data_IF_194905370003
#
_entry.id   IF_194905370003
#
_cell.length_a   1.000
_cell.length_b   1.000
_cell.length_c   1.000
_cell.angle_alpha   90.00
_cell.angle_beta   90.00
_cell.angle_gamma   90.00
#
_symmetry.space_group_name_H-M   'P 1'
#
loop_
_entity.id
_entity.type
_entity.pdbx_description
1 polymer ?
#
# COMPACT_ATOMS: atom_id res chain seq x y z
N UNK A 1 -53.51 -57.91 9.29
CA UNK A 1 -53.36 -56.55 10.16
C UNK A 1 -52.73 -55.79 9.37
N UNK A 2 -53.80 -54.81 9.04
CA UNK A 2 -53.20 -53.45 8.48
C UNK A 2 -52.06 -52.81 7.99
N UNK A 3 -51.67 -52.41 6.44
CA UNK A 3 -52.19 -51.58 6.11
C UNK A 3 -50.91 -50.20 6.14
N UNK A 4 -50.69 -49.54 5.01
CA UNK A 4 -50.67 -48.14 4.76
C UNK A 4 -49.29 -47.10 5.36
N UNK A 5 -48.60 -46.43 4.96
CA UNK A 5 -48.89 -45.14 3.88
C UNK A 5 -47.35 -44.76 3.32
N UNK A 6 -47.81 -44.13 2.07
CA UNK A 6 -47.82 -42.40 2.12
C UNK A 6 -47.14 -41.81 2.13
N UNK A 7 -45.98 -41.19 1.80
CA UNK A 7 -45.81 -39.76 0.84
C UNK A 7 -45.77 -38.78 1.98
N UNK A 8 -44.68 -37.94 1.05
CA UNK A 8 -44.78 -36.19 1.37
C UNK A 8 -44.03 -35.17 2.28
N UNK A 9 -43.27 -34.51 1.59
CA UNK A 9 -42.95 -32.99 1.79
C UNK A 9 -42.68 -32.27 2.64
N UNK A 10 -41.86 -31.34 2.37
CA UNK A 10 -41.13 -29.79 2.77
C UNK A 10 -41.24 -29.54 4.68
N UNK A 11 -39.91 -29.52 4.74
CA UNK A 11 -39.26 -28.30 5.88
C UNK A 11 -38.08 -27.73 5.36
N UNK A 12 -37.98 -26.17 4.47
CA UNK A 12 -37.34 -25.08 5.07
C UNK A 12 -37.03 -24.69 6.27
N UNK A 13 -36.42 -25.32 7.24
CA UNK A 13 -35.73 -24.23 8.22
C UNK A 13 -34.33 -23.72 7.85
N UNK A 14 -34.25 -22.18 7.92
CA UNK A 14 -33.02 -21.29 8.44
C UNK A 14 -32.01 -22.05 8.69
N UNK A 15 -31.39 -21.26 7.27
CA UNK A 15 -29.18 -21.91 7.56
C UNK A 15 -28.90 -20.27 7.95
N UNK A 16 -29.28 -20.04 9.02
CA UNK A 16 -28.38 -18.92 9.94
C UNK A 16 -26.61 -20.07 10.83
N UNK A 17 -25.74 -19.09 10.44
CA UNK A 17 -24.19 -19.84 10.72
C UNK A 17 -23.52 -21.05 9.97
N UNK A 18 -22.89 -20.58 8.59
CA UNK A 18 -21.67 -21.49 8.70
C UNK A 18 -20.79 -20.70 9.27
N UNK A 19 -20.50 -21.02 10.53
CA UNK A 19 -19.22 -20.82 11.25
C UNK A 19 -18.10 -21.29 10.78
N UNK A 20 -17.21 -20.48 9.62
CA UNK A 20 -16.17 -21.12 9.10
C UNK A 20 -15.13 -21.33 10.03
N UNK A 21 -14.78 -22.44 10.70
CA UNK A 21 -13.67 -22.70 11.39
C UNK A 21 -12.29 -22.98 10.25
N UNK A 22 -11.55 -21.68 10.84
CA UNK A 22 -10.29 -21.99 9.97
C UNK A 22 -9.32 -22.43 10.39
N UNK A 23 -8.91 -23.74 10.45
CA UNK A 23 -8.09 -24.86 11.07
C UNK A 23 -6.79 -24.28 11.11
N UNK A 24 -5.66 -23.24 11.33
CA UNK A 24 -4.68 -22.84 10.87
C UNK A 24 -3.75 -21.91 10.25
N UNK A 25 -3.30 -20.57 11.94
CA UNK A 25 -3.23 -19.67 12.34
C UNK A 25 -1.63 -19.23 11.18
N UNK A 26 -1.80 -18.42 10.39
CA UNK A 26 -0.40 -17.60 9.97
C UNK A 26 -0.28 -16.61 10.98
N UNK A 27 0.72 -16.42 11.53
CA UNK A 27 1.39 -15.17 12.09
C UNK A 27 1.10 -14.17 11.92
N UNK A 28 0.69 -13.22 12.65
CA UNK A 28 1.02 -11.50 12.65
C UNK A 28 1.29 -11.09 11.67
N UNK A 29 0.75 -10.20 10.67
CA UNK A 29 1.06 -9.07 9.88
C UNK A 29 1.71 -8.19 9.88
N UNK A 30 3.18 -7.57 10.13
CA UNK A 30 3.58 -6.40 10.47
C UNK A 30 3.03 -5.93 8.64
N UNK A 31 3.22 -6.22 7.49
CA UNK A 31 2.23 -5.48 6.38
C UNK A 31 0.87 -5.35 6.39
N UNK A 32 0.31 -4.58 5.83
CA UNK A 32 -0.93 -4.48 5.03
C UNK A 32 -1.08 -5.40 3.84
N UNK A 33 -1.96 -6.52 4.54
CA UNK A 33 -1.86 -7.60 3.49
C UNK A 33 -3.20 -7.56 3.05
N UNK A 34 -3.27 -7.11 1.63
CA UNK A 34 -4.91 -6.96 1.23
C UNK A 34 -5.21 -7.83 -0.29
N UNK A 35 -6.01 -8.39 -0.02
CA UNK A 35 -6.83 -9.14 -1.20
C UNK A 35 -7.46 -8.21 -2.50
N UNK A 36 -7.11 -8.26 -3.59
CA UNK A 36 -7.80 -7.02 -4.58
C UNK A 36 -8.58 -8.26 -5.52
N UNK A 37 -9.47 -8.01 -5.29
CA UNK A 37 -10.60 -8.66 -6.22
C UNK A 37 -11.37 -7.96 -7.29
N UNK A 38 -11.37 -9.05 -8.64
CA UNK A 38 -11.86 -8.29 -9.81
C UNK A 38 -13.44 -8.92 -9.59
N UNK A 39 -14.25 -8.02 -9.60
CA UNK A 39 -15.51 -8.18 -10.23
C UNK A 39 -16.45 -7.53 -11.63
N UNK A 40 -15.72 -8.99 -12.96
CA UNK A 40 -16.83 -8.43 -14.14
C UNK A 40 -18.27 -8.05 -13.71
N UNK A 41 -18.97 -7.39 -14.52
CA UNK A 41 -20.11 -6.72 -14.60
C UNK A 41 -21.17 -7.09 -16.25
N UNK A 42 -21.79 -7.76 -16.12
CA UNK A 42 -22.22 -8.35 -17.09
C UNK A 42 -24.00 -7.59 -17.50
N UNK A 43 -24.34 -7.22 -18.34
CA UNK A 43 -25.61 -6.81 -18.62
C UNK A 43 -25.83 -5.21 -19.09
N UNK A 44 -27.24 -5.15 -19.65
CA UNK A 44 -27.70 -3.42 -19.49
C UNK A 44 -27.94 -2.73 -18.09
N UNK A 45 -27.90 -3.78 -16.86
CA UNK A 45 -28.29 -3.01 -15.34
C UNK A 45 -27.41 -2.16 -15.13
N UNK A 46 -26.18 -2.22 -15.77
CA UNK A 46 -24.83 -1.63 -15.29
C UNK A 46 -25.19 -0.22 -16.60
N UNK A 47 -25.70 0.63 -16.97
CA UNK A 47 -25.79 1.57 -17.87
C UNK A 47 -26.80 2.33 -17.46
N UNK A 48 -25.85 3.60 -17.58
CA UNK A 48 -26.74 5.12 -17.42
C UNK A 48 -26.82 5.40 -18.76
N UNK A 49 -28.31 6.14 -19.08
CA UNK A 49 -28.81 6.44 -19.91
C UNK A 49 -29.23 7.93 -19.88
N UNK A 50 -28.94 8.76 -20.81
CA UNK A 50 -30.03 10.56 -21.31
C UNK A 50 -30.86 10.60 -20.08
N UNK A 51 -32.25 9.41 -20.20
CA UNK A 51 -33.40 9.83 -19.64
C UNK A 51 -34.14 8.54 -19.86
N UNK A 52 -34.64 8.29 -18.66
CA UNK A 52 -35.89 7.30 -19.12
C UNK A 52 -37.27 7.99 -18.47
N UNK A 53 -36.99 8.80 -17.06
CA UNK A 53 -38.63 9.58 -17.19
C UNK A 53 -37.85 10.32 -15.68
N UNK A 54 -37.07 11.05 -15.36
CA UNK A 54 -36.35 11.52 -14.02
C UNK A 54 -36.21 10.56 -13.13
N UNK A 55 -35.32 11.36 -11.73
CA UNK A 55 -34.36 11.96 -11.49
C UNK A 55 -32.45 11.59 -12.45
N UNK A 56 -31.58 11.76 -11.56
CA UNK A 56 -30.69 11.80 -11.94
C UNK A 56 -30.17 9.83 -12.26
N UNK A 57 -29.58 9.01 -13.02
CA UNK A 57 -29.52 7.63 -13.14
C UNK A 57 -28.49 7.44 -12.15
N UNK A 58 -28.99 7.05 -11.32
CA UNK A 58 -28.68 6.28 -9.97
C UNK A 58 -27.85 5.19 -9.73
N UNK A 59 -26.37 4.37 -10.33
CA UNK A 59 -26.14 3.39 -9.96
C UNK A 59 -25.96 2.90 -8.40
N UNK A 60 -25.86 2.08 -7.55
CA UNK A 60 -25.26 1.32 -6.02
C UNK A 60 -24.42 0.33 -6.54
N UNK A 61 -22.80 0.41 -5.89
CA UNK A 61 -22.50 -1.35 -5.80
C UNK A 61 -21.96 -0.77 -4.42
N UNK A 62 -22.43 -2.12 -3.43
CA UNK A 62 -22.16 -2.69 -2.18
C UNK A 62 -21.18 -3.77 -2.67
N UNK A 63 -20.21 -3.41 -1.61
CA UNK A 63 -19.79 -5.20 -1.73
C UNK A 63 -19.32 -4.78 0.55
N UNK A 64 -19.94 -6.00 1.00
CA UNK A 64 -19.26 -5.59 2.63
C UNK A 64 -18.10 -6.26 3.08
N UNK A 65 -17.38 -5.37 3.58
CA UNK A 65 -16.16 -5.60 4.05
C UNK A 65 -14.98 -4.98 3.40
N UNK A 66 -15.24 -4.20 2.29
CA UNK A 66 -14.62 -3.48 1.56
C UNK A 66 -14.35 -2.13 2.33
N UNK A 67 -12.64 -2.38 1.97
CA UNK A 67 -11.80 -1.40 2.34
C UNK A 67 -12.18 0.15 1.38
N UNK A 68 -11.71 -0.23 -0.09
CA UNK A 68 -12.19 0.53 -1.41
C UNK A 68 -13.00 0.01 -2.66
N UNK A 69 -13.97 0.57 -3.13
CA UNK A 69 -14.34 -0.14 -4.70
C UNK A 69 -13.56 1.44 -5.54
N UNK A 70 -13.30 0.73 -6.64
CA UNK A 70 -12.62 0.91 -7.97
C UNK A 70 -13.59 0.89 -9.37
N UNK A 71 -14.21 1.25 -9.74
CA UNK A 71 -15.21 1.63 -10.93
C UNK A 71 -14.72 1.40 -12.61
N UNK A 72 -14.64 0.70 -13.15
CA UNK A 72 -14.05 0.64 -14.85
C UNK A 72 -15.47 0.79 -15.17
N UNK A 73 -15.05 1.31 -16.48
CA UNK A 73 -16.41 2.11 -17.44
C UNK A 73 -15.81 1.60 -18.95
N UNK A 74 -16.45 0.91 -19.33
CA UNK A 74 -16.33 0.08 -20.90
C UNK A 74 -16.26 1.38 -21.71
N UNK A 75 -17.80 2.50 -21.15
CA UNK A 75 -18.33 3.65 -21.87
C UNK A 75 -18.25 4.51 -20.81
N UNK A 76 -17.76 5.47 -21.41
CA UNK A 76 -17.71 7.30 -20.99
C UNK A 76 -18.47 8.47 -21.90
N UNK A 77 -19.39 8.42 -22.25
CA UNK A 77 -19.71 9.12 -23.43
C UNK A 77 -20.51 10.76 -23.17
N UNK A 78 -19.95 11.45 -22.34
CA UNK A 78 -20.43 12.64 -21.86
C UNK A 78 -20.24 13.73 -22.81
N UNK A 79 -21.59 13.95 -22.86
CA UNK A 79 -21.95 15.47 -23.59
C UNK A 79 -21.88 16.27 -22.97
N UNK A 80 -21.48 17.58 -23.60
CA UNK A 80 -20.95 18.93 -23.51
C UNK A 80 -21.90 19.38 -22.16
N UNK A 81 -21.35 19.62 -20.76
CA UNK A 81 -22.02 19.72 -19.99
C UNK A 81 -22.99 19.06 -18.52
N UNK A 82 -22.72 17.58 -19.38
CA UNK A 82 -23.08 16.51 -19.03
C UNK A 82 -21.90 15.89 -17.34
N UNK A 83 -22.64 15.70 -16.43
CA UNK A 83 -21.78 15.25 -15.55
C UNK A 83 -21.83 13.82 -14.82
N UNK A 84 -20.58 13.17 -13.97
CA UNK A 84 -20.81 12.09 -13.37
C UNK A 84 -20.03 12.46 -12.42
N UNK A 85 -20.80 11.74 -11.37
CA UNK A 85 -20.83 11.66 -10.07
C UNK A 85 -20.27 10.74 -9.40
N UNK A 86 -19.16 10.08 -9.06
CA UNK A 86 -19.01 8.51 -7.97
C UNK A 86 -18.80 9.27 -6.62
N UNK A 87 -19.40 8.78 -5.97
CA UNK A 87 -19.26 9.09 -4.11
C UNK A 87 -19.62 8.02 -3.87
N UNK A 88 -18.90 8.41 -1.78
CA UNK A 88 -19.75 7.68 -1.22
C UNK A 88 -21.18 7.73 -0.90
N UNK A 89 -22.04 6.99 0.19
CA UNK A 89 -23.04 7.37 0.15
C UNK A 89 -23.73 8.53 1.27
N UNK A 90 -22.57 9.08 2.06
CA UNK A 90 -22.18 10.54 2.58
C UNK A 90 -22.93 11.42 2.07
N UNK A 91 -22.00 10.96 0.54
CA UNK A 91 -21.31 12.20 -0.06
C UNK A 91 -19.83 13.13 0.70
N UNK A 92 -19.36 12.87 1.52
CA UNK A 92 -18.01 13.33 1.77
C UNK A 92 -17.08 12.90 0.83
N UNK A 93 -16.97 11.95 -0.09
CA UNK A 93 -16.01 11.50 -0.81
C UNK A 93 -16.76 11.63 -2.25
N UNK A 94 -16.16 12.10 -3.05
CA UNK A 94 -16.65 12.28 -4.62
C UNK A 94 -15.60 12.82 -5.70
N UNK A 95 -16.12 12.12 -6.58
CA UNK A 95 -14.96 12.12 -7.85
C UNK A 95 -15.92 12.56 -9.05
N UNK A 96 -16.00 13.98 -9.68
CA UNK A 96 -16.53 14.61 -10.18
C UNK A 96 -15.84 14.43 -11.78
N UNK A 97 -16.66 14.07 -12.99
CA UNK A 97 -15.94 13.79 -14.47
C UNK A 97 -17.01 14.61 -15.05
N UNK A 98 -16.21 15.44 -15.78
CA UNK A 98 -17.69 16.39 -16.91
C UNK A 98 -16.65 16.14 -18.40
N UNK A 99 -17.52 16.31 -19.31
CA UNK A 99 -17.28 16.49 -20.66
C UNK A 99 -16.06 16.98 -21.51
N UNK A 100 -15.83 17.91 -20.73
CA UNK A 100 -14.20 18.69 -21.32
C UNK A 100 -13.27 18.11 -20.16
N UNK A 101 -13.37 17.23 -20.19
CA UNK A 101 -12.29 16.34 -19.61
C UNK A 101 -12.06 15.62 -20.56
N UNK A 102 -11.10 15.48 -21.52
CA UNK A 102 -10.65 14.32 -22.58
C UNK A 102 -9.97 13.31 -21.55
N UNK A 103 -10.59 12.22 -21.06
CA UNK A 103 -10.02 11.29 -20.93
C UNK A 103 -10.28 9.60 -21.74
N UNK A 104 -9.41 9.89 -22.71
CA UNK A 104 -8.97 8.99 -23.60
C UNK A 104 -8.62 7.72 -22.33
N UNK A 105 -9.31 7.15 -21.59
CA UNK A 105 -9.34 5.47 -21.39
C UNK A 105 -9.10 4.36 -21.98
N UNK A 106 -8.29 4.36 -22.05
CA UNK A 106 -7.26 2.93 -23.23
C UNK A 106 -7.07 1.60 -22.03
N UNK A 107 -8.25 1.20 -22.29
CA UNK A 107 -8.31 -0.29 -21.69
C UNK A 107 -7.34 -1.13 -22.22
N UNK A 108 -6.00 -0.77 -22.23
CA UNK A 108 -5.14 -2.05 -22.05
C UNK A 108 -5.75 -3.40 -21.82
N UNK A 109 -5.54 -4.41 -22.70
CA UNK A 109 -5.86 -5.78 -22.57
C UNK A 109 -4.65 -6.35 -21.13
N UNK A 110 -3.99 -5.26 -20.28
CA UNK A 110 -2.81 -5.82 -19.41
C UNK A 110 -3.89 -5.94 -17.80
N UNK A 111 -3.79 -7.18 -17.06
CA UNK A 111 -4.68 -7.57 -16.17
C UNK A 111 -5.27 -6.55 -15.61
N UNK A 112 -6.57 -6.95 -15.40
CA UNK A 112 -6.95 -5.56 -15.01
C UNK A 112 -6.89 -5.54 -12.90
N UNK A 113 -6.05 -5.78 -12.29
CA UNK A 113 -5.34 -5.79 -11.37
C UNK A 113 -4.62 -4.43 -10.88
N UNK A 114 -3.98 -4.20 -12.20
CA UNK A 114 -2.90 -3.31 -12.30
C UNK A 114 -3.16 -1.99 -12.31
N UNK A 115 -4.56 -1.61 -13.05
CA UNK A 115 -5.17 -0.38 -12.65
C UNK A 115 -5.74 0.38 -11.24
N UNK A 116 -6.03 -0.68 -10.57
CA UNK A 116 -6.43 -0.29 -8.92
C UNK A 116 -5.15 0.15 -8.24
N UNK A 117 -4.22 -0.44 -8.32
CA UNK A 117 -3.17 -0.13 -7.57
C UNK A 117 -2.13 0.98 -8.65
N UNK A 118 -2.88 0.93 -9.71
CA UNK A 118 -1.22 2.11 -10.06
C UNK A 118 -1.76 3.55 -9.65
N UNK A 119 -3.13 3.96 -9.68
CA UNK A 119 -3.86 5.38 -10.08
C UNK A 119 -5.08 5.47 -10.63
N UNK A 120 -6.35 4.68 -9.56
CA UNK A 120 -7.88 4.51 -10.20
C UNK A 120 -8.03 5.80 -10.39
N UNK A 121 -8.47 6.40 -11.36
CA UNK A 121 -9.45 7.50 -11.48
C UNK A 121 -10.81 7.60 -10.34
N UNK A 122 -11.47 6.72 -10.30
CA UNK A 122 -12.77 5.96 -9.85
C UNK A 122 -13.07 5.50 -8.72
N UNK A 123 -11.87 5.46 -7.94
CA UNK A 123 -11.50 4.35 -6.43
C UNK A 123 -12.24 5.81 -5.62
N UNK A 124 -12.98 5.14 -4.39
CA UNK A 124 -13.88 5.70 -3.66
C UNK A 124 -13.83 4.81 -2.18
N UNK A 125 -13.63 5.37 -1.14
CA UNK A 125 -13.21 4.55 0.01
C UNK A 125 -14.35 3.99 0.79
N UNK A 126 -14.46 3.05 0.80
CA UNK A 126 -15.97 2.10 1.91
C UNK A 126 -16.09 1.12 1.20
N UNK A 127 -17.03 0.67 1.36
CA UNK A 127 -18.19 -0.86 0.93
C UNK A 127 -19.05 -0.36 0.16
N UNK A 128 -18.95 0.74 -0.12
CA UNK A 128 -20.21 1.68 -1.08
C UNK A 128 -20.01 2.39 -2.14
N UNK A 129 -20.47 2.37 -3.25
CA UNK A 129 -19.77 3.63 -4.72
C UNK A 129 -21.25 3.66 -4.83
N UNK A 130 -21.92 5.14 -5.24
CA UNK A 130 -23.30 5.41 -5.76
C UNK A 130 -22.54 6.12 -6.98
N UNK A 131 -22.42 6.01 -8.24
CA UNK A 131 -22.65 6.00 -9.39
C UNK A 131 -23.84 7.21 -10.36
N UNK A 132 -23.51 8.48 -10.31
CA UNK A 132 -25.23 9.36 -10.65
C UNK A 132 -24.69 10.13 -11.64
N UNK A 133 -25.21 9.78 -12.78
CA UNK A 133 -25.04 10.41 -14.12
C UNK A 133 -26.13 12.09 -13.43
N UNK A 134 -26.06 13.25 -14.19
CA UNK A 134 -26.39 14.19 -14.61
C UNK A 134 -26.22 14.80 -15.64
N UNK A 135 -27.57 14.81 -16.58
CA UNK A 135 -27.50 15.04 -18.12
C UNK A 135 -27.25 16.59 -17.91
N UNK A 136 -26.68 17.92 -19.14
CA UNK A 136 -27.29 18.88 -19.21
C UNK A 136 -28.65 19.48 -19.69
N UNK A 137 -28.99 20.63 -19.41
CA UNK A 137 -30.35 21.04 -19.89
C UNK A 137 -29.97 20.72 -21.51
N UNK A 138 -29.18 20.80 -22.04
CA UNK A 138 -29.13 20.64 -23.66
C UNK A 138 -29.06 19.41 -24.16
N UNK A 139 -28.42 18.23 -23.48
CA UNK A 139 -28.60 17.12 -23.81
C UNK A 139 -30.28 16.27 -23.36
N UNK A 140 -30.81 17.21 -22.51
CA UNK A 140 -32.13 17.21 -21.95
C UNK A 140 -33.35 17.58 -23.10
N UNK A 141 -32.74 18.49 -23.88
CA UNK A 141 -33.43 18.88 -24.85
C UNK A 141 -33.06 18.55 -26.23
N UNK A 142 -32.27 17.40 -26.47
CA UNK A 142 -32.35 16.47 -27.36
C UNK A 142 -33.35 15.80 -28.11
N UNK A 143 -33.91 15.80 -29.77
CA UNK A 143 -34.95 15.11 -29.71
C UNK A 143 -34.77 13.56 -29.37
N UNK A 144 -36.22 13.40 -28.97
CA UNK A 144 -36.36 11.76 -28.79
C UNK A 144 -36.28 11.01 -30.23
N UNK A 145 -34.66 10.18 -30.07
CA UNK A 145 -34.83 9.24 -30.67
C UNK A 145 -34.02 8.21 -30.61
N UNK A 146 -33.35 7.35 -31.33
CA UNK A 146 -32.63 6.27 -31.27
C UNK A 146 -31.17 6.31 -30.55
N UNK A 147 -30.83 8.09 -30.19
CA UNK A 147 -29.71 8.29 -29.45
C UNK A 147 -29.71 8.14 -27.68
N UNK A 148 -31.22 8.34 -27.58
CA UNK A 148 -31.51 7.96 -26.42
C UNK A 148 -31.70 6.98 -25.45
N UNK A 149 -32.12 5.87 -26.44
CA UNK A 149 -31.19 4.47 -26.08
C UNK A 149 -30.27 4.27 -26.03
N UNK A 150 -29.30 4.95 -26.08
CA UNK A 150 -27.83 4.30 -26.51
C UNK A 150 -27.54 4.74 -25.00
N UNK A 151 -27.05 4.06 -24.22
CA UNK A 151 -26.31 4.04 -22.77
C UNK A 151 -25.17 5.21 -22.83
N UNK A 152 -25.21 6.73 -21.99
CA UNK A 152 -23.95 7.46 -21.85
C UNK A 152 -22.90 6.97 -21.28
N UNK A 153 -23.14 6.34 -20.28
CA UNK A 153 -22.61 5.42 -19.18
C UNK A 153 -22.46 3.70 -19.21
N UNK A 154 -21.83 3.13 -19.16
CA UNK A 154 -21.55 1.70 -19.19
C UNK A 154 -20.36 0.98 -18.22
N UNK A 155 -20.53 0.82 -16.83
CA UNK A 155 -19.83 0.00 -16.14
C UNK A 155 -19.39 -1.65 -16.42
N UNK A 156 -18.27 -1.67 -16.63
CA UNK A 156 -17.92 -2.89 -17.25
C UNK A 156 -17.55 -4.33 -15.95
N UNK A 157 -17.02 -3.71 -15.19
CA UNK A 157 -16.48 -4.67 -13.88
C UNK A 157 -16.22 -3.18 -12.69
N UNK A 158 -16.09 -3.61 -11.85
CA UNK A 158 -15.57 -2.99 -10.34
C UNK A 158 -14.30 -3.99 -9.92
N UNK A 159 -13.78 -2.91 -8.72
CA UNK A 159 -12.53 -3.77 -7.88
C UNK A 159 -12.61 -4.15 -6.57
N UNK A 160 -12.40 -4.93 -5.87
CA UNK A 160 -12.69 -3.71 -4.33
C UNK A 160 -11.08 -4.57 -3.90
N UNK A 161 -10.66 -3.80 -2.43
CA UNK A 161 -10.04 -4.33 -1.59
C UNK A 161 -10.67 -4.91 -0.38
N UNK A 162 -9.67 -5.77 0.50
CA UNK A 162 -10.12 -6.50 1.58
C UNK A 162 -9.10 -6.58 1.96
N UNK A 163 -9.02 -5.96 3.36
CA UNK A 163 -7.91 -6.29 4.02
C UNK A 163 -7.72 -7.88 5.02
N UNK A 164 -7.02 -8.10 5.25
CA UNK A 164 -6.40 -9.63 5.60
C UNK A 164 -7.22 -9.12 6.86
N UNK A 165 -7.64 -10.49 7.39
CA UNK A 165 -8.09 -10.20 9.09
C UNK A 165 -7.58 -9.22 10.40
N UNK A 166 -6.06 -9.32 10.19
CA UNK A 166 -5.38 -8.12 11.09
C UNK A 166 -5.05 -7.57 11.07
N UNK A 167 -6.01 -6.61 9.89
CA UNK A 167 -6.55 -5.04 10.04
C UNK A 167 -7.63 -4.95 10.60
N UNK A 168 -8.64 -5.86 10.02
CA UNK A 168 -10.04 -5.89 10.87
C UNK A 168 -9.88 -5.79 12.17
N UNK A 169 -9.02 -6.52 12.83
CA UNK A 169 -9.51 -6.91 13.93
C UNK A 169 -7.80 -5.94 15.09
N UNK A 170 -6.47 -5.22 14.21
CA UNK A 170 -5.75 -4.52 15.29
C UNK A 170 -5.47 -3.27 14.52
N UNK A 171 -6.39 -2.39 15.15
CA UNK A 171 -5.78 -0.28 15.21
C UNK A 171 -4.57 -0.22 15.53
N UNK A 172 -3.72 -1.57 15.75
CA UNK A 172 -2.62 -1.48 16.69
C UNK A 172 -1.22 -2.28 16.40
N UNK A 173 -0.74 -2.22 14.73
CA UNK A 173 0.51 -0.92 14.46
C UNK A 173 0.26 0.69 15.19
N UNK A 174 0.20 0.82 16.43
CA UNK A 174 -0.30 1.77 17.01
C UNK A 174 -0.17 3.27 16.85
N UNK A 175 -1.41 3.70 16.54
CA UNK A 175 -1.78 4.96 16.73
C UNK A 175 -0.89 5.31 18.74
N UNK A 176 0.26 5.97 18.88
CA UNK A 176 0.89 6.10 20.05
C UNK A 176 -0.12 7.59 20.58
N UNK A 177 -1.42 6.87 21.00
CA UNK A 177 -2.01 8.14 21.89
C UNK A 177 -3.50 7.66 21.49
N UNK A 178 -4.38 8.73 22.35
CA UNK A 178 -5.63 8.86 21.71
C UNK A 178 -6.32 9.27 20.49
N UNK A 179 -5.06 10.47 19.89
CA UNK A 179 -5.31 10.63 18.76
C UNK A 179 -4.28 10.47 17.57
N UNK A 180 -4.89 10.18 16.39
CA UNK A 180 -3.08 9.96 15.73
C UNK A 180 -2.90 11.38 15.16
N UNK A 181 -1.85 11.90 15.07
CA UNK A 181 -1.18 13.11 14.57
C UNK A 181 -1.14 13.31 13.47
N UNK A 182 -0.72 12.08 12.44
CA UNK A 182 -0.11 12.00 11.23
C UNK A 182 -1.00 12.50 10.58
N UNK A 183 -0.18 13.64 9.72
CA UNK A 183 -0.84 14.43 8.53
C UNK A 183 -0.58 14.10 7.31
N UNK A 184 -1.51 14.69 6.27
CA UNK A 184 -1.26 14.47 4.72
C UNK A 184 0.20 14.94 4.27
N UNK A 185 0.88 14.46 3.68
CA UNK A 185 2.37 15.25 3.46
C UNK A 185 2.11 16.41 2.70
N UNK A 186 1.25 16.87 1.90
CA UNK A 186 1.36 18.11 1.52
C UNK A 186 0.64 19.28 2.67
N UNK A 187 0.77 18.72 3.79
CA UNK A 187 0.41 19.86 4.87
C UNK A 187 1.32 20.73 4.88
N UNK A 188 2.67 20.00 4.63
CA UNK A 188 3.98 20.26 5.32
C UNK A 188 4.77 21.44 4.20
N UNK A 189 4.01 20.95 2.83
CA UNK A 189 4.91 21.73 2.22
C UNK A 189 4.91 22.99 2.09
N UNK A 190 4.34 23.71 2.42
CA UNK A 190 4.60 25.46 2.75
C UNK A 190 5.27 24.95 4.24
N UNK A 191 4.82 24.47 5.41
CA UNK A 191 5.21 25.05 6.71
C UNK A 191 6.58 24.13 7.27
N UNK A 192 6.69 23.14 6.77
CA UNK A 192 8.28 22.40 6.96
C UNK A 192 8.77 21.77 5.35
N UNK A 193 9.22 22.71 5.01
CA UNK A 193 9.50 22.82 3.05
C UNK A 193 11.00 21.15 3.28
N UNK A 194 11.57 21.86 3.93
CA UNK A 194 12.71 20.10 3.83
C UNK A 194 12.43 19.06 4.10
N UNK A 195 11.28 19.13 5.22
CA UNK A 195 10.53 17.74 5.69
C UNK A 195 9.68 17.40 4.33
N UNK A 196 9.17 17.89 3.65
CA UNK A 196 8.28 17.93 2.16
C UNK A 196 8.95 17.33 1.68
N UNK A 197 10.50 18.02 0.95
CA UNK A 197 11.57 17.40 -0.21
C UNK A 197 11.74 16.81 0.59
N UNK A 198 12.36 15.89 1.45
CA UNK A 198 12.73 14.76 1.76
C UNK A 198 12.05 13.65 1.64
N UNK A 199 10.52 13.65 1.58
CA UNK A 199 8.79 12.61 1.71
C UNK A 199 8.90 12.18 0.72
N UNK A 200 9.25 13.22 -0.78
CA UNK A 200 9.03 13.22 -1.85
C UNK A 200 10.55 11.91 -2.95
N UNK A 201 11.04 11.39 -2.20
CA UNK A 201 12.08 10.19 -2.22
C UNK A 201 11.25 8.85 -1.41
N UNK A 202 10.29 9.08 -0.85
CA UNK A 202 9.26 7.83 -0.42
C UNK A 202 8.33 7.57 -1.57
N UNK A 203 8.69 6.17 -1.42
CA UNK A 203 7.54 5.69 -2.65
C UNK A 203 6.40 4.75 -1.57
N UNK A 204 5.38 4.42 -2.24
CA UNK A 204 4.10 3.40 -1.81
C UNK A 204 4.71 2.04 -2.74
N UNK A 205 4.78 1.23 -2.05
CA UNK A 205 5.07 -0.25 -2.66
C UNK A 205 3.65 -0.91 -2.35
N UNK A 206 3.07 -1.54 -3.09
CA UNK A 206 2.47 -2.64 -3.42
C UNK A 206 3.16 -4.08 -4.40
N UNK A 207 3.23 -5.20 -3.32
CA UNK A 207 4.29 -6.14 -3.80
C UNK A 207 3.25 -7.51 -3.89
N UNK A 208 2.82 -8.19 -4.90
CA UNK A 208 2.44 -8.90 -5.35
C UNK A 208 2.80 -10.36 -4.81
N UNK A 209 1.61 -10.70 -4.45
CA UNK A 209 2.15 -12.24 -3.30
C UNK A 209 1.81 -13.56 -4.30
N UNK A 210 1.89 -14.45 -3.82
CA UNK A 210 1.98 -15.75 -4.10
C UNK A 210 0.05 -16.92 -3.89
N UNK A 211 -0.28 -16.18 -3.04
CA UNK A 211 -1.44 -16.15 -3.01
C UNK A 211 -2.60 -15.97 -3.66
N UNK A 212 -3.07 -17.02 -4.87
CA UNK A 212 -4.01 -17.08 -5.55
C UNK A 212 -5.10 -17.61 -4.62
N UNK A 213 -6.24 -16.81 -4.52
CA UNK A 213 -7.52 -17.48 -3.78
C UNK A 213 -8.28 -17.52 -4.78
N UNK A 214 -8.53 -18.79 -4.90
CA UNK A 214 -9.80 -19.00 -6.09
C UNK A 214 -11.07 -18.90 -5.25
N UNK A 215 -12.21 -17.69 -6.23
CA UNK A 215 -13.17 -17.65 -5.67
C UNK A 215 -13.98 -17.98 -6.18
N UNK A 216 -15.64 -18.77 -5.75
CA UNK A 216 -16.46 -19.73 -6.84
C UNK A 216 -17.13 -18.76 -7.68
N UNK A 217 -16.52 -18.61 -9.07
CA UNK A 217 -17.48 -18.23 -10.16
C UNK A 217 -16.74 -17.09 -11.18
N UNK A 218 -16.86 -15.86 -11.72
CA UNK A 218 -16.34 -15.26 -12.70
C UNK A 218 -15.30 -13.86 -11.88
N UNK A 219 -15.34 -14.06 -10.84
CA UNK A 219 -14.66 -13.78 -10.04
C UNK A 219 -13.17 -13.91 -10.05
N UNK A 220 -11.83 -12.81 -10.33
CA UNK A 220 -10.74 -13.39 -10.24
C UNK A 220 -10.00 -12.21 -8.97
N UNK A 221 -8.94 -13.22 -8.09
CA UNK A 221 -8.21 -12.37 -6.76
C UNK A 221 -7.28 -12.52 -6.61
N UNK A 222 -6.49 -11.16 -6.63
CA UNK A 222 -4.94 -11.51 -6.48
C UNK A 222 -4.42 -11.08 -5.15
N UNK A 223 -3.38 -11.43 -4.43
CA UNK A 223 -2.93 -11.07 -3.13
C UNK A 223 -1.73 -9.91 -2.87
N UNK A 224 -2.02 -8.93 -2.41
CA UNK A 224 -0.70 -7.83 -2.39
C UNK A 224 -0.50 -7.49 -0.93
N UNK A 225 0.92 -7.06 -0.99
CA UNK A 225 1.24 -7.11 0.31
C UNK A 225 1.93 -5.37 0.42
N UNK A 226 1.06 -4.09 1.37
CA UNK A 226 1.06 -2.79 0.63
C UNK A 226 2.46 -2.50 1.89
N UNK A 227 3.16 -1.85 1.36
CA UNK A 227 4.74 -1.54 2.21
C UNK A 227 4.78 -0.14 1.87
N UNK A 228 5.53 0.28 2.60
CA UNK A 228 6.63 1.89 1.98
C UNK A 228 7.84 1.17 1.58
N UNK A 229 8.61 1.92 1.22
CA UNK A 229 10.05 2.18 0.62
C UNK A 229 10.78 3.42 0.34
N UNK A 230 11.95 3.49 0.10
CA UNK A 230 12.43 4.85 -0.45
C UNK A 230 13.92 4.68 -1.15
N UNK A 231 14.16 6.07 -2.08
CA UNK A 231 15.47 6.05 -2.50
C UNK A 231 16.34 5.83 -1.62
N UNK A 232 17.49 5.40 -2.17
CA UNK A 232 18.59 5.54 -0.77
C UNK A 232 19.86 5.92 -1.71
N UNK A 233 20.77 6.92 -1.27
CA UNK A 233 21.81 7.06 -2.62
C UNK A 233 21.78 7.45 -3.76
N UNK A 234 22.13 7.83 -4.87
CA UNK A 234 22.34 7.59 -6.49
C UNK A 234 22.05 6.54 -6.91
N UNK A 235 20.83 6.53 -7.71
CA UNK A 235 20.55 5.67 -9.08
C UNK A 235 19.51 5.20 -8.42
N UNK A 236 18.57 4.36 -9.15
CA UNK A 236 17.17 3.68 -8.84
C UNK A 236 17.38 2.26 -8.05
N UNK A 237 17.98 2.43 -6.42
CA UNK A 237 17.77 1.89 -4.97
C UNK A 237 16.77 2.47 -4.52
N UNK A 238 15.99 1.45 -4.04
CA UNK A 238 14.73 1.14 -3.00
C UNK A 238 15.50 0.51 -1.83
N UNK A 239 15.31 1.02 -0.58
CA UNK A 239 14.99 0.30 0.89
C UNK A 239 13.96 0.38 1.12
N UNK A 240 13.30 -0.84 1.74
CA UNK A 240 12.35 -2.10 2.14
C UNK A 240 12.75 -2.63 3.24
N UNK A 241 11.58 -3.11 4.25
CA UNK A 241 11.64 -4.27 4.94
C UNK A 241 11.09 -5.41 4.27
N UNK A 242 12.31 -6.19 4.64
CA UNK A 242 12.77 -7.80 4.29
C UNK A 242 11.02 -8.80 4.39
N UNK A 243 9.86 -8.74 5.69
CA UNK A 243 9.34 -9.21 5.64
C UNK A 243 7.65 -8.45 4.39
N UNK A 244 8.09 -7.37 4.03
CA UNK A 244 7.42 -7.07 2.75
C UNK A 244 7.86 -7.58 1.83
N UNK A 245 8.52 -8.42 1.52
CA UNK A 245 9.03 -9.49 0.45
C UNK A 245 9.09 -11.16 0.67
N UNK A 246 8.54 -11.66 1.90
CA UNK A 246 8.80 -12.76 2.17
C UNK A 246 8.28 -13.79 1.52
N UNK A 247 6.16 -13.65 0.97
CA UNK A 247 6.52 -14.29 -0.04
C UNK A 247 5.71 -13.37 -1.11
N UNK A 248 6.49 -12.49 -1.89
CA UNK A 248 6.78 -11.80 -3.07
C UNK A 248 6.20 -12.90 -4.13
N UNK A 249 5.74 -12.50 -5.32
CA UNK A 249 5.79 -13.81 -6.40
C UNK A 249 7.08 -13.26 -7.39
N UNK A 250 7.54 -14.00 -8.05
CA UNK A 250 8.93 -14.01 -8.80
C UNK A 250 8.62 -13.87 -10.28
N UNK A 251 8.72 -13.36 -10.89
CA UNK A 251 8.67 -12.89 -12.32
C UNK A 251 9.34 -14.11 -13.28
N UNK A 252 9.98 -14.76 -12.86
CA UNK A 252 10.75 -15.96 -13.83
C UNK A 252 11.43 -16.84 -13.42
N UNK A 253 10.77 -17.78 -12.49
CA UNK A 253 11.63 -19.03 -12.86
C UNK A 253 12.41 -19.66 -13.83
N UNK A 254 12.35 -19.60 -15.18
CA UNK A 254 13.27 -20.60 -16.33
C UNK A 254 13.94 -19.69 -17.50
N UNK A 255 14.31 -17.95 -16.92
CA UNK A 255 15.93 -17.47 -17.72
C UNK A 255 16.13 -16.60 -17.07
N UNK A 256 16.02 -16.15 -15.97
CA UNK A 256 16.61 -15.43 -15.26
C UNK A 256 18.08 -15.88 -14.59
N UNK A 257 18.11 -16.97 -13.94
CA UNK A 257 19.85 -17.22 -13.99
C UNK A 257 20.89 -17.67 -14.64
N UNK A 258 20.54 -17.54 -15.95
CA UNK A 258 21.34 -17.36 -17.08
C UNK A 258 22.13 -16.58 -17.42
N UNK A 259 21.14 -15.14 -17.98
CA UNK A 259 21.76 -14.11 -18.47
C UNK A 259 21.94 -13.02 -17.61
N UNK A 260 21.48 -13.02 -16.29
CA UNK A 260 21.64 -12.04 -15.27
C UNK A 260 22.53 -12.89 -14.46
N UNK A 261 23.37 -13.98 -14.17
CA UNK A 261 24.68 -14.38 -12.85
C UNK A 261 25.70 -14.20 -14.36
N UNK A 262 25.58 -13.62 -15.26
CA UNK A 262 26.41 -13.58 -16.12
C UNK A 262 26.93 -12.23 -15.99
N UNK A 263 26.13 -11.55 -16.01
CA UNK A 263 26.58 -10.05 -16.01
C UNK A 263 27.05 -9.32 -14.83
N UNK A 264 26.11 -10.17 -13.57
CA UNK A 264 26.62 -9.49 -12.16
C UNK A 264 27.88 -10.05 -11.97
N UNK A 265 28.52 -11.65 -12.49
CA UNK A 265 29.72 -12.29 -12.15
C UNK A 265 31.18 -11.26 -12.50
N UNK A 266 30.96 -10.68 -13.82
CA UNK A 266 31.44 -9.76 -14.59
C UNK A 266 31.58 -8.33 -14.04
N UNK A 267 30.66 -7.72 -13.00
CA UNK A 267 30.99 -6.30 -12.07
C UNK A 267 30.85 -6.43 -10.35
N UNK A 268 30.94 -8.04 -9.83
CA UNK A 268 31.13 -8.12 -8.57
C UNK A 268 31.40 -9.59 -8.17
N UNK A 269 32.88 -9.89 -8.16
CA UNK A 269 33.29 -11.45 -8.16
C UNK A 269 33.00 -11.13 -6.08
N UNK A 270 32.31 -12.23 -5.88
CA UNK A 270 32.30 -12.50 -4.32
C UNK A 270 31.12 -12.34 -3.28
N UNK A 271 29.80 -12.04 -3.89
CA UNK A 271 28.69 -12.47 -2.94
C UNK A 271 28.02 -13.52 -2.24
N UNK A 272 28.83 -13.91 -1.63
CA UNK A 272 27.78 -14.90 -0.80
C UNK A 272 26.66 -14.64 -0.10
N UNK A 273 25.58 -14.59 -0.31
CA UNK A 273 24.42 -14.44 0.05
C UNK A 273 24.07 -15.68 0.83
N UNK A 274 23.51 -15.35 2.18
CA UNK A 274 23.43 -16.57 2.95
C UNK A 274 21.61 -16.24 3.04
N UNK A 275 21.41 -17.49 2.00
CA UNK A 275 19.85 -18.31 1.64
C UNK A 275 19.64 -17.13 0.29
N UNK A 276 19.29 -18.09 -0.88
CA UNK A 276 19.13 -17.70 -2.40
C UNK A 276 17.65 -16.94 -2.49
N UNK A 277 17.79 -15.67 -1.54
CA UNK A 277 16.19 -15.08 -2.23
C UNK A 277 16.91 -13.89 -2.83
N UNK A 278 18.45 -13.48 -3.56
CA UNK A 278 18.95 -12.16 -4.04
C UNK A 278 19.01 -12.67 -5.26
N UNK A 279 19.19 -11.60 -5.98
CA UNK A 279 18.84 -11.51 -7.81
C UNK A 279 17.68 -12.45 -8.73
N UNK A 280 16.60 -11.89 -7.93
CA UNK A 280 15.11 -12.61 -8.19
C UNK A 280 14.79 -11.03 -8.73
N UNK A 281 13.58 -11.51 -9.98
CA UNK A 281 12.19 -10.09 -9.98
C UNK A 281 11.21 -10.30 -9.39
N UNK A 282 10.62 -9.46 -8.73
CA UNK A 282 9.44 -9.77 -8.25
C UNK A 282 8.53 -8.50 -8.84
N UNK A 283 6.78 -8.71 -8.70
CA UNK A 283 5.96 -8.09 -9.13
C UNK A 283 5.44 -6.87 -8.02
N UNK A 284 5.73 -5.63 -7.96
CA UNK A 284 5.72 -4.49 -7.53
C UNK A 284 5.81 -3.29 -8.18
N UNK A 285 4.15 -2.92 -7.25
CA UNK A 285 3.78 -1.29 -8.07
C UNK A 285 5.15 -0.15 -7.37
N UNK A 286 5.81 0.49 -7.80
CA UNK A 286 6.28 1.67 -7.20
C UNK A 286 5.74 3.26 -7.53
N UNK A 287 4.89 3.20 -6.97
CA UNK A 287 4.46 4.50 -6.91
C UNK A 287 5.15 5.86 -6.15
N UNK A 288 5.28 7.11 -6.36
CA UNK A 288 5.86 8.19 -5.92
C UNK A 288 4.81 9.18 -6.46
N UNK A 289 4.84 9.98 -5.30
CA UNK A 289 3.82 11.53 -5.15
C UNK A 289 2.70 11.19 -4.88
N UNK A 290 2.47 10.08 -4.44
CA UNK A 290 1.11 9.61 -4.08
C UNK A 290 0.04 10.29 -2.87
N UNK A 291 0.17 11.25 -2.85
CA UNK A 291 -0.15 12.47 -1.96
C UNK A 291 -1.55 12.73 -2.57
N UNK A 292 -2.33 13.45 -1.52
CA UNK A 292 -3.77 14.36 -1.61
C UNK A 292 -3.67 15.89 -2.17
N UNK A 293 -4.40 16.13 -2.67
CA UNK A 293 -4.64 17.48 -3.16
C UNK A 293 -4.35 18.48 -2.38
N UNK A 294 -4.85 18.34 -1.35
CA UNK A 294 -4.69 19.38 -0.51
C UNK A 294 -4.86 18.60 1.20
N UNK A 295 -4.18 19.65 2.51
CA UNK A 295 -3.90 19.80 3.88
C UNK A 295 -5.85 18.96 4.14
N UNK A 296 -6.74 19.38 3.65
CA UNK A 296 -7.81 19.04 3.63
C UNK A 296 -8.58 18.10 3.08
N UNK A 297 -8.23 17.31 2.38
CA UNK A 297 -8.33 15.87 1.86
C UNK A 297 -8.28 14.80 3.11
N UNK A 298 -8.09 13.98 3.12
CA UNK A 298 -8.04 12.76 3.67
C UNK A 298 -7.98 11.39 2.74
N UNK A 299 -6.87 10.50 2.70
CA UNK A 299 -6.99 9.19 1.83
C UNK A 299 -7.14 9.86 0.48
N UNK A 300 -7.55 8.47 -0.85
CA UNK A 300 -7.91 8.42 -1.65
C UNK A 300 -8.90 9.17 -2.56
N UNK A 301 -8.82 10.75 -3.11
CA UNK A 301 -10.21 10.73 -3.93
C UNK A 301 -9.70 11.10 -5.30
N UNK A 302 -10.51 10.72 -5.93
CA UNK A 302 -10.15 9.92 -7.32
C UNK A 302 -10.00 10.77 -8.75
N UNK A 303 -8.94 11.13 -8.87
CA UNK A 303 -7.81 11.50 -10.03
C UNK A 303 -6.22 10.88 -9.35
N UNK A 304 -5.32 10.98 -10.34
CA UNK A 304 -4.57 10.03 -10.52
C UNK A 304 -3.47 10.26 -9.21
N UNK A 305 -3.44 9.57 -7.96
CA UNK A 305 -2.69 9.89 -6.76
C UNK A 305 -0.92 9.14 -7.16
N UNK A 306 -0.51 10.28 -7.21
CA UNK A 306 1.09 9.87 -7.99
C UNK A 306 1.08 9.67 -9.08
N UNK A 307 2.65 9.06 -8.93
CA UNK A 307 3.08 8.81 -10.57
C UNK A 307 3.81 7.19 -10.56
N UNK A 308 3.12 6.16 -10.87
CA UNK A 308 3.97 4.30 -11.18
C UNK A 308 5.00 4.87 -12.04
N UNK A 309 6.18 4.54 -11.25
CA UNK A 309 7.06 4.32 -11.95
C UNK A 309 7.94 3.32 -12.51
N UNK A 310 7.68 2.15 -11.42
CA UNK A 310 7.83 0.69 -12.25
C UNK A 310 6.71 -0.28 -11.62
N UNK A 311 6.51 -1.29 -12.93
CA UNK A 311 6.00 -2.59 -11.78
C UNK A 311 6.37 -4.01 -11.95
N UNK A 312 8.04 -3.35 -11.55
CA UNK A 312 9.07 -4.74 -11.72
C UNK A 312 9.81 -3.98 -10.28
N UNK A 313 10.73 -4.65 -9.55
CA UNK A 313 11.82 -4.50 -8.66
C UNK A 313 12.57 -6.17 -9.10
N UNK A 314 14.02 -5.52 -8.65
CA UNK A 314 15.30 -6.59 -8.55
C UNK A 314 15.50 -6.25 -7.56
N UNK A 315 15.14 -7.74 -6.73
CA UNK A 315 16.12 -7.94 -5.30
C UNK A 315 17.73 -7.50 -5.38
N UNK A 316 18.17 -6.54 -5.22
CA UNK A 316 19.47 -6.83 -5.06
C UNK A 316 20.22 -7.79 -3.86
N UNK A 317 19.68 -7.37 -2.45
CA UNK A 317 19.64 -7.95 -1.15
C UNK A 317 18.91 -8.06 -0.24
N UNK A 318 18.79 -9.11 0.96
CA UNK A 318 17.77 -8.92 1.61
C UNK A 318 18.49 -9.57 2.97
N UNK A 319 18.45 -8.84 4.12
CA UNK A 319 18.71 -9.70 5.43
C UNK A 319 17.18 -9.62 6.40
N UNK A 320 16.65 -10.99 6.88
CA UNK A 320 15.90 -11.63 7.68
C UNK A 320 16.53 -10.59 8.93
N UNK A 321 17.38 -10.61 9.38
CA UNK A 321 17.73 -10.26 10.57
C UNK A 321 17.59 -8.99 11.18
N UNK A 322 17.93 -8.33 10.13
CA UNK A 322 18.07 -6.46 10.11
C UNK A 322 16.51 -6.55 9.50
N UNK A 323 15.76 -6.96 9.22
CA UNK A 323 14.37 -6.87 8.61
C UNK A 323 14.32 -6.08 7.54
N UNK A 324 15.74 -5.80 6.72
CA UNK A 324 15.59 -5.03 5.14
C UNK A 324 15.78 -5.79 3.91
N UNK A 325 15.25 -5.05 2.99
CA UNK A 325 15.75 -5.16 1.47
C UNK A 325 15.95 -4.10 0.90
N UNK A 326 17.10 -4.48 0.07
CA UNK A 326 17.82 -3.51 -0.83
C UNK A 326 17.27 -4.08 -2.58
N UNK A 327 16.23 -3.17 -2.73
CA UNK A 327 16.20 -3.43 -4.65
C UNK A 327 16.72 -2.48 -5.34
N UNK A 328 16.56 -2.58 -6.88
CA UNK A 328 16.87 -1.99 -7.90
C UNK A 328 15.34 -2.16 -8.81
N UNK A 329 14.83 -0.71 -8.82
CA UNK A 329 13.98 -0.58 -9.63
C UNK A 329 13.79 -0.45 -10.77
N UNK A 330 13.30 -1.41 -11.51
CA UNK A 330 12.91 -1.38 -13.01
C UNK A 330 12.10 -1.07 -13.77
N UNK A 331 12.48 0.86 -14.09
CA UNK A 331 11.49 1.47 -14.16
C UNK A 331 10.67 1.39 -15.66
N UNK A 332 10.07 1.78 -16.07
CA UNK A 332 9.15 1.77 -17.29
C UNK A 332 9.66 2.21 -18.48
N UNK A 333 10.48 3.38 -18.19
CA UNK A 333 11.10 4.36 -18.73
C UNK A 333 12.59 3.92 -19.36
N UNK A 334 13.18 4.12 -20.55
CA UNK A 334 14.67 3.36 -20.51
C UNK A 334 15.70 4.20 -19.89
N UNK A 335 15.45 5.56 -19.53
CA UNK A 335 16.76 6.29 -18.93
C UNK A 335 16.18 6.79 -17.76
N UNK A 336 14.87 6.53 -17.00
CA UNK A 336 14.21 7.45 -15.73
C UNK A 336 15.54 7.74 -14.61
N UNK A 337 16.07 8.53 -14.11
CA UNK A 337 16.73 8.52 -13.19
C UNK A 337 15.95 9.50 -12.26
N UNK A 338 15.66 8.61 -11.24
CA UNK A 338 14.28 8.48 -10.43
C UNK A 338 14.57 9.39 -9.22
N UNK A 339 16.36 9.44 -9.38
CA UNK A 339 17.46 10.44 -7.78
C UNK A 339 16.85 12.08 -8.40
N UNK A 340 16.91 12.28 -9.20
CA UNK A 340 16.73 13.80 -9.57
C UNK A 340 15.60 14.08 -9.91
N UNK A 341 14.52 13.02 -10.06
CA UNK A 341 13.29 13.48 -10.20
C UNK A 341 12.42 13.67 -8.98
N UNK A 342 13.15 12.92 -7.61
CA UNK A 342 12.49 12.61 -6.25
C UNK A 342 13.60 13.13 -5.36
N UNK A 343 14.56 13.13 -6.02
CA UNK A 343 15.64 13.03 -4.48
C UNK A 343 16.11 11.80 -4.00
N UNK A 344 16.69 11.59 -2.98
CA UNK A 344 17.35 10.46 -2.29
C UNK A 344 17.73 10.76 -0.97
N UNK A 345 17.39 9.59 -0.15
CA UNK A 345 17.96 9.94 1.47
C UNK A 345 19.30 9.47 1.71
N UNK A 346 19.87 9.47 2.68
CA UNK A 346 21.48 9.23 3.31
C UNK A 346 20.93 8.70 4.58
N UNK A 347 21.83 7.64 5.13
CA UNK A 347 21.86 6.73 6.51
C UNK A 347 22.68 7.41 7.10
N UNK A 348 22.17 8.10 8.28
CA UNK A 348 23.09 8.42 9.51
C UNK A 348 24.21 7.27 9.80
N UNK A 349 25.79 7.14 9.31
CA UNK A 349 26.13 6.55 10.01
C UNK A 349 26.45 6.27 11.75
N UNK A 350 26.37 7.30 12.70
CA UNK A 350 26.19 7.07 13.92
C UNK A 350 24.85 6.53 14.37
N UNK A 351 24.24 6.42 13.30
CA UNK A 351 22.60 6.05 14.16
C UNK A 351 21.80 6.69 14.93
N UNK A 352 20.58 6.08 15.23
CA UNK A 352 19.78 7.34 16.30
C UNK A 352 20.29 7.39 17.45
N UNK A 353 19.53 8.73 18.41
CA UNK A 353 20.19 9.26 19.28
C UNK A 353 18.92 9.12 20.33
N UNK A 354 18.73 9.12 21.71
CA UNK A 354 17.92 8.75 22.24
C UNK A 354 17.51 10.93 22.70
N UNK A 355 15.86 11.11 22.73
CA UNK A 355 15.48 12.14 22.80
C UNK A 355 15.45 13.19 21.11
N UNK A 356 15.97 11.97 20.29
CA UNK A 356 16.29 13.18 19.06
C UNK A 356 14.94 13.68 18.35
N UNK A 357 14.31 14.47 17.50
CA UNK A 357 13.28 14.57 17.22
C UNK A 357 13.16 14.29 15.94
N UNK A 358 12.36 13.24 15.53
CA UNK A 358 11.96 12.72 14.44
C UNK A 358 11.12 13.30 13.24
N UNK A 359 10.95 12.67 12.16
CA UNK A 359 9.79 12.35 11.52
C UNK A 359 9.62 11.63 10.14
N UNK A 360 8.40 10.75 9.75
CA UNK A 360 8.12 9.72 9.36
C UNK A 360 7.47 9.76 8.29
N UNK A 361 7.37 9.93 7.01
CA UNK A 361 7.26 10.09 5.77
C UNK A 361 6.79 8.76 5.42
N UNK A 362 5.60 8.31 4.93
CA UNK A 362 4.69 6.54 5.18
C UNK A 362 3.50 6.77 4.54
N UNK A 363 3.29 5.39 3.59
CA UNK A 363 2.03 4.93 3.67
C UNK A 363 1.77 4.46 3.82
N UNK A 364 0.46 4.29 5.14
CA UNK A 364 -0.23 3.17 5.87
C UNK A 364 -1.61 2.85 5.22
N UNK A 365 -1.85 1.27 4.97
CA UNK A 365 -2.65 0.97 4.51
C UNK A 365 -2.46 1.32 2.80
N UNK A 366 -1.35 1.77 2.34
CA UNK A 366 -0.86 2.02 0.64
C UNK A 366 -1.90 3.18 0.48
N UNK A 367 -2.06 4.01 1.17
CA UNK A 367 -3.12 5.37 1.30
C UNK A 367 -2.26 6.43 0.64
N UNK A 368 -2.75 7.33 0.58
CA UNK A 368 -1.65 9.17 -0.11
C UNK A 368 -0.85 9.03 1.45
N UNK A 369 0.59 9.94 0.94
CA UNK A 369 1.61 9.66 1.76
C UNK A 369 1.20 10.22 3.34
N UNK A 370 1.68 9.99 4.25
CA UNK A 370 1.01 11.18 5.61
C UNK A 370 2.71 11.20 5.95
N UNK A 371 2.72 12.57 6.86
CA UNK A 371 4.42 12.51 7.43
C UNK A 371 3.69 12.45 9.46
N UNK A 372 4.03 11.48 9.85
CA UNK A 372 4.36 11.71 11.45
C UNK A 372 5.22 11.64 11.87
N UNK A 373 4.90 13.18 13.19
CA UNK A 373 5.90 13.88 13.15
C UNK A 373 5.56 14.86 14.35
N UNK A 374 4.42 14.55 15.15
CA UNK A 374 4.42 14.94 16.56
C UNK A 374 3.88 14.27 17.13
N UNK A 375 4.00 14.30 18.34
CA UNK A 375 3.07 13.42 19.63
C UNK A 375 2.26 14.27 20.73
N UNK A 376 1.27 14.41 20.95
CA UNK A 376 1.01 14.99 21.99
C UNK A 376 0.62 16.63 21.68
N UNK A 377 0.98 16.90 20.47
CA UNK A 377 1.57 18.67 20.03
C UNK A 377 2.74 18.93 20.17
N UNK A 378 3.96 18.21 20.35
CA UNK A 378 5.19 17.80 20.45
C UNK A 378 5.59 17.52 19.77
N UNK A 379 7.21 17.88 19.08
CA UNK A 379 7.93 16.82 18.24
C UNK A 379 7.66 15.08 18.21
N UNK A 380 7.45 13.93 17.51
CA UNK A 380 7.59 12.79 18.00
C UNK A 380 9.40 12.43 18.03
N UNK A 381 9.83 11.65 19.20
CA UNK A 381 11.16 11.67 19.66
C UNK A 381 11.69 10.02 19.29
N UNK A 382 12.80 9.91 19.52
CA UNK A 382 13.11 8.65 19.44
C UNK A 382 13.25 8.39 21.18
N UNK A 383 12.98 7.02 21.46
CA UNK A 383 13.08 6.59 22.77
C UNK A 383 13.34 5.41 22.71
N UNK A 384 15.09 5.54 23.33
CA UNK A 384 15.58 4.40 23.57
C UNK A 384 15.15 3.84 25.16
N UNK A 385 14.17 2.73 25.28
CA UNK A 385 14.12 2.00 26.65
C UNK A 385 15.52 2.11 27.13
N UNK A 386 15.87 2.56 28.91
CA UNK A 386 16.76 2.48 29.60
C UNK A 386 16.98 1.52 30.00
N UNK A 387 15.80 0.25 29.58
CA UNK A 387 16.38 -1.31 29.74
C UNK A 387 16.89 -2.38 28.87
N UNK A 388 18.46 -1.72 28.42
CA UNK A 388 19.73 -2.45 28.38
C UNK A 388 20.10 -2.84 29.62
N UNK A 389 19.33 -2.82 30.51
CA UNK A 389 19.73 -3.38 32.25
C UNK A 389 18.86 -4.46 31.95
N UNK A 390 18.67 -5.22 31.22
CA UNK A 390 18.17 -6.80 31.07
C UNK A 390 19.04 -7.53 32.31
N UNK A 391 18.89 -7.66 32.84
CA UNK A 391 19.95 -8.86 33.95
C UNK A 391 19.99 -9.91 33.24
N UNK A 392 21.83 -10.43 32.92
CA UNK A 392 21.97 -11.53 32.34
C UNK A 392 21.87 -12.94 32.58
N UNK A 393 20.73 -12.90 33.93
CA UNK A 393 20.09 -13.94 34.07
C UNK A 393 18.77 -14.54 33.52
N UNK A 394 19.20 -15.01 32.35
CA UNK A 394 18.17 -15.85 31.46
C UNK A 394 18.20 -16.39 30.41
N UNK A 395 19.49 -16.78 29.68
CA UNK A 395 19.44 -17.38 28.92
C UNK A 395 20.99 -17.83 28.67
N UNK A 396 21.63 -18.17 29.74
CA UNK A 396 22.72 -19.42 29.43
C UNK A 396 22.48 -20.62 28.74
N UNK A 397 22.32 -20.64 28.07
CA UNK A 397 23.02 -21.92 27.23
C UNK A 397 23.70 -21.66 25.76
N UNK A 398 24.55 -21.52 25.56
CA UNK A 398 25.31 -21.80 24.48
C UNK A 398 25.93 -20.61 23.76
N UNK A 399 27.28 -19.81 24.32
CA UNK A 399 28.14 -19.15 23.03
C UNK A 399 27.63 -17.43 23.18
N UNK A 400 28.82 -17.15 24.08
CA UNK A 400 29.12 -15.80 23.77
C UNK A 400 29.34 -14.56 22.75
N UNK A 401 28.23 -13.88 22.23
CA UNK A 401 28.26 -12.93 21.58
C UNK A 401 27.29 -11.93 22.05
N UNK A 402 28.01 -10.44 22.74
CA UNK A 402 26.83 -9.31 22.53
C UNK A 402 26.24 -9.34 21.78
N UNK A 403 24.93 -9.38 21.72
CA UNK A 403 24.20 -9.21 20.73
C UNK A 403 23.33 -7.93 20.62
N UNK A 404 24.08 -6.89 19.92
CA UNK A 404 23.72 -5.43 19.29
C UNK A 404 21.87 -5.60 19.36
N UNK A 405 21.20 -5.06 20.19
CA UNK A 405 19.94 -5.16 20.10
C UNK A 405 19.95 -4.22 18.78
N UNK A 406 19.07 -4.41 17.62
CA UNK A 406 18.74 -4.28 16.73
C UNK A 406 17.78 -3.06 16.14
N UNK A 407 17.32 -3.07 17.68
CA UNK A 407 15.79 -2.19 17.71
C UNK A 407 16.08 -0.98 18.35
N UNK A 408 14.49 -0.34 17.50
CA UNK A 408 14.92 1.42 18.04
C UNK A 408 13.43 2.10 18.27
N UNK A 409 12.74 1.96 19.10
CA UNK A 409 11.47 2.83 19.45
C UNK A 409 11.44 4.07 19.17
N UNK A 410 10.50 4.52 19.12
CA UNK A 410 9.45 5.79 19.15
C UNK A 410 8.17 6.27 19.02
N UNK A 411 7.87 7.50 19.53
CA UNK A 411 6.21 8.23 19.56
C UNK A 411 5.16 8.28 18.78
N UNK A 412 5.75 8.12 17.23
CA UNK A 412 5.62 8.81 16.33
C UNK A 412 4.86 7.92 15.55
N UNK A 413 3.03 8.14 15.18
CA UNK A 413 2.05 7.28 14.75
C UNK A 413 2.80 6.56 13.30
N UNK A 414 2.14 4.96 13.64
CA UNK A 414 2.44 4.16 12.06
C UNK A 414 0.98 3.55 12.04
N UNK A 415 0.63 2.98 10.75
CA UNK A 415 -0.44 1.73 10.63
C UNK A 415 0.10 0.86 9.85
N UNK A 416 -0.57 -0.36 9.80
CA UNK A 416 0.45 -1.37 8.67
C UNK A 416 0.43 -0.64 7.20
N UNK A 417 1.62 -1.20 6.55
CA UNK A 417 1.47 -0.54 5.57
C UNK A 417 2.59 0.40 6.00
N UNK A 418 3.18 0.90 6.79
CA UNK A 418 3.91 2.17 7.16
C UNK A 418 5.20 1.12 7.80
N UNK A 419 5.83 -0.32 7.12
CA UNK A 419 6.64 -0.74 6.87
C UNK A 419 7.53 -0.32 5.97
N UNK A 420 8.23 -0.53 6.62
CA UNK A 420 9.67 0.17 5.39
C UNK A 420 10.01 1.94 5.06
N UNK A 421 9.16 2.52 6.27
CA UNK A 421 8.55 4.15 6.08
C UNK A 421 10.65 4.32 6.58
N UNK A 422 11.25 5.51 6.18
CA UNK A 422 12.55 5.79 6.63
C UNK A 422 12.40 7.06 7.79
N UNK A 423 12.91 6.47 9.10
CA UNK A 423 12.66 7.65 10.02
C UNK A 423 13.70 8.55 10.00
N UNK A 424 13.60 9.38 10.09
CA UNK A 424 14.51 11.10 9.67
C UNK A 424 15.02 11.71 10.86
N UNK A 425 15.34 12.06 11.37
CA UNK A 425 16.05 13.30 12.28
C UNK A 425 15.27 14.47 11.93
N UNK A 426 15.13 15.18 12.58
CA UNK A 426 14.32 16.57 12.13
C UNK A 426 15.46 17.60 12.02
N UNK A 427 16.66 17.19 12.77
CA UNK A 427 17.75 18.48 12.63
C UNK A 427 18.21 18.32 11.18
N UNK A 428 19.20 16.66 10.73
CA UNK A 428 19.91 17.11 9.58
C UNK A 428 18.94 16.14 8.50
N UNK A 429 17.76 15.71 8.80
CA UNK A 429 17.28 14.88 7.62
C UNK A 429 17.91 13.38 7.07
N UNK A 430 19.01 13.30 7.88
CA UNK A 430 18.96 11.82 7.35
C UNK A 430 17.92 10.84 8.14
N UNK A 431 18.37 9.25 7.58
CA UNK A 431 17.97 8.18 7.70
C UNK A 431 18.46 8.02 9.16
N UNK A 432 17.67 7.71 10.59
CA UNK A 432 17.76 7.45 11.43
C UNK A 432 17.46 5.76 12.08
N UNK A 433 16.12 4.95 11.67
CA UNK A 433 15.99 3.94 11.74
C UNK A 433 14.99 3.44 10.27
N UNK A 434 14.71 2.50 10.05
CA UNK A 434 13.98 1.73 9.07
C UNK A 434 12.56 1.08 9.92
N UNK A 435 11.39 1.92 9.84
CA UNK A 435 10.43 0.99 10.30
C UNK A 435 9.79 0.02 10.21
N UNK A 436 9.21 -0.95 10.58
CA UNK A 436 9.26 -2.05 10.90
C UNK A 436 8.09 -2.60 11.81
N UNK A 437 7.57 -2.15 12.96
CA UNK A 437 6.63 -2.94 13.70
C UNK A 437 5.98 -2.16 14.85
N UNK A 438 4.80 -1.94 15.32
CA UNK A 438 3.97 -1.29 16.26
C UNK A 438 3.94 -2.33 17.68
N UNK A 439 3.38 -1.93 18.69
CA UNK A 439 3.46 -2.93 19.75
C UNK A 439 2.11 -3.66 19.78
N UNK A 440 2.08 -4.62 18.60
CA UNK A 440 1.11 -5.67 19.51
C UNK A 440 2.33 -6.98 19.63
N UNK A 441 3.68 -6.81 19.32
CA UNK A 441 4.43 -7.45 19.63
C UNK A 441 5.00 -8.33 21.35
N UNK A 442 4.39 -7.06 22.22
CA UNK A 442 4.79 -7.63 23.57
C UNK A 442 3.95 -7.49 24.63
N UNK A 443 3.02 -8.33 24.95
CA UNK A 443 2.48 -8.59 26.17
C UNK A 443 2.75 -8.57 27.11
N UNK A 444 3.85 -7.95 27.62
CA UNK A 444 4.66 -8.12 28.37
C UNK A 444 5.46 -6.72 28.97
N UNK A 445 4.90 -5.34 28.34
CA UNK A 445 5.30 -4.20 29.70
C UNK A 445 3.85 -3.57 30.23
N UNK A 446 4.07 -3.56 31.72
CA UNK A 446 2.61 -2.40 32.89
C UNK A 446 2.71 -1.28 32.04
N UNK A 447 3.90 -0.56 31.08
CA UNK A 447 3.59 0.73 30.29
C UNK A 447 1.91 0.77 29.49
N UNK A 448 1.65 2.02 30.06
CA UNK A 448 0.42 1.92 29.03
C UNK A 448 0.81 2.94 27.85
N UNK A 449 1.97 3.23 27.14
CA UNK A 449 1.98 3.76 26.18
C UNK A 449 2.70 3.10 25.25
N UNK A 450 1.99 3.22 24.34
CA UNK A 450 2.07 2.33 22.96
C UNK A 450 3.35 2.90 22.35
N UNK A 451 4.28 2.13 21.90
CA UNK A 451 5.68 2.41 21.30
C UNK A 451 5.33 2.18 19.64
N UNK A 452 6.36 2.56 18.98
CA UNK A 452 6.85 1.98 17.56
C UNK A 452 7.67 2.21 17.43
N UNK A 453 8.00 0.52 16.91
CA UNK A 453 9.65 0.12 16.73
C UNK A 453 10.40 0.24 15.00
N UNK A 454 11.54 0.76 15.10
CA UNK A 454 12.44 0.43 14.08
C UNK A 454 13.42 -0.75 14.08
N UNK A 455 14.22 -0.94 13.18
CA UNK A 455 15.25 -1.10 12.75
C UNK A 455 16.30 0.09 12.65
N UNK A 456 17.86 -0.13 13.68
CA UNK A 456 19.00 1.08 13.52
C UNK A 456 19.13 0.97 12.23
N UNK A 457 19.66 2.29 12.01
CA UNK A 457 20.30 2.25 9.98
C UNK A 457 21.91 2.10 10.23
N UNK A 458 22.53 2.19 11.41
CA UNK A 458 24.08 1.89 11.15
C UNK A 458 24.17 0.34 11.05
N UNK A 459 22.97 -0.02 11.68
CA UNK A 459 23.63 -1.74 11.57
C UNK A 459 23.21 -1.97 10.06
N UNK A 460 22.22 -1.34 9.62
CA UNK A 460 21.86 -1.54 8.10
C UNK A 460 22.86 -1.34 6.88
N UNK A 461 23.65 0.06 7.56
CA UNK A 461 24.70 0.90 7.11
C UNK A 461 25.72 -0.07 6.62
N UNK A 462 26.14 -0.52 7.85
CA UNK A 462 27.52 -1.44 8.00
C UNK A 462 27.27 -3.06 7.73
N UNK A 463 26.06 -3.38 7.43
CA UNK A 463 25.51 -4.93 6.57
C UNK A 463 25.66 -4.28 5.04
N UNK A 464 25.19 -3.34 4.85
CA UNK A 464 25.43 -2.95 3.02
C UNK A 464 26.58 -2.65 2.58
N UNK A 465 27.08 -1.94 3.78
CA UNK A 465 28.92 -1.75 3.10
C UNK A 465 29.75 -3.15 3.35
N UNK A 466 29.76 -4.27 4.51
CA UNK A 466 30.36 -4.99 4.02
C UNK A 466 29.71 -6.36 3.01
N UNK A 467 28.59 -6.07 2.36
CA UNK A 467 28.52 -6.82 1.13
C UNK A 467 28.63 -6.25 0.14
N UNK A 468 29.45 -4.89 0.18
CA UNK A 468 29.69 -4.30 -1.26
C UNK A 468 28.27 -3.79 -1.93
N UNK A 469 27.21 -3.95 -1.08
CA UNK A 469 26.33 -2.81 -2.37
C UNK A 469 25.34 -1.60 -1.90
N UNK A 470 25.81 -1.39 -0.89
CA UNK A 470 26.17 0.39 -0.47
C UNK A 470 25.72 1.26 -1.69
N UNK A 471 24.63 1.57 -2.18
CA UNK A 471 24.30 3.11 -3.57
C UNK A 471 25.46 3.80 -2.90
N UNK A 472 26.05 4.50 -3.53
CA UNK A 472 26.98 5.63 -4.04
C UNK A 472 26.27 6.85 -3.58
N UNK A 473 26.79 7.85 -2.36
CA UNK A 473 26.26 8.63 -1.93
C UNK A 473 25.35 8.12 -0.73
N UNK A 474 24.94 6.96 -0.09
CA UNK A 474 24.04 6.37 0.76
C UNK A 474 24.46 7.00 2.14
N UNK A 475 25.45 6.94 2.70
CA UNK A 475 25.96 7.19 4.04
C UNK A 475 26.41 8.63 3.80
N UNK A 476 26.15 9.09 5.18
CA UNK A 476 26.50 10.38 5.76
C UNK A 476 27.60 10.21 6.48
N UNK A 477 28.74 10.43 6.69
CA UNK A 477 30.25 10.34 7.28
C UNK A 477 29.76 11.46 8.86
#
# INVERSE_FOLDING_TARGET
>A
MLALLSLQWRGCRNVSSCEYRVTGLPQHSQAADAVVVFHPVAGEEWSLYPSNNRPPTTLQTVQPGAAFIAVNFKQLNLLPGDKLVLRDPSGSISVNVTANSRHNMETSNECPYSLLLQTHPFLIKGDTVVIEYFPSISTLMLPIGPRRAIPVVVVDSYVYVIYGPSIVAVDTESTVGAEDEAKEAVCYRNTQPKMYAKARAVARLMIRTKQEQEFDGSEQATSWSFCTGWLIGRGNYLITNHHCLKDAAVVDQKRTEDALSNIISRFWPGTYSPTGRANRVVEAVVGFMAETKSCRDAGFVGEKVGVVEATRVLVVTENPALDYALLRVLTNGLATDLTRRYGYLRLRAAGPVEGEAIYIPQHPRGEPKEIAATKDGKPAVIEMSASSSIDSSGYIRGGEKSRIDPSVWYNADTEPGSSGSPVLSRKDNTVVALHRAGNSETAQSNSTELFNMGVRIDLIARDLERRNVLPRNALVS
#
